data_IF_356637055602
#
_entry.id   IF_356637055602
#
_cell.length_a   1.000
_cell.length_b   1.000
_cell.length_c   1.000
_cell.angle_alpha   90.00
_cell.angle_beta   90.00
_cell.angle_gamma   90.00
#
_symmetry.space_group_name_H-M   'P 1'
#
loop_
_entity.id
_entity.type
_entity.pdbx_description
1 polymer ?
#
# COMPACT_ATOMS: atom_id res chain seq x y z
N UNK A 1 10.39 -29.69 -31.28
CA UNK A 1 11.29 -29.02 -30.23
C UNK A 1 10.00 -28.31 -29.32
N UNK A 2 9.19 -28.18 -28.82
CA UNK A 2 7.79 -28.04 -28.56
C UNK A 2 7.96 -27.20 -26.89
N UNK A 3 8.22 -26.33 -27.08
CA UNK A 3 8.48 -25.64 -25.69
C UNK A 3 7.28 -25.43 -24.64
N UNK A 4 7.78 -25.98 -23.48
CA UNK A 4 6.66 -26.22 -22.21
C UNK A 4 6.16 -24.82 -21.81
N UNK A 5 4.84 -24.64 -21.90
CA UNK A 5 4.09 -23.75 -22.00
C UNK A 5 4.26 -22.89 -20.66
N UNK A 6 4.70 -24.37 -19.40
CA UNK A 6 4.61 -23.78 -17.98
C UNK A 6 5.98 -22.90 -17.62
N UNK A 7 6.51 -22.51 -18.48
CA UNK A 7 7.88 -21.44 -18.45
C UNK A 7 7.72 -19.77 -18.65
N UNK A 8 6.80 -19.37 -19.47
CA UNK A 8 6.19 -18.50 -20.04
C UNK A 8 5.28 -17.72 -18.73
N UNK A 9 5.10 -18.28 -18.13
CA UNK A 9 4.26 -17.65 -16.88
C UNK A 9 4.77 -17.89 -15.45
N UNK A 10 6.49 -17.75 -16.23
CA UNK A 10 7.25 -17.95 -14.37
C UNK A 10 7.10 -16.87 -13.34
N UNK A 11 6.45 -17.36 -12.23
CA UNK A 11 6.04 -16.51 -11.35
C UNK A 11 6.84 -15.33 -10.40
N UNK A 12 6.39 -14.32 -10.60
CA UNK A 12 7.09 -12.93 -10.48
C UNK A 12 6.51 -13.08 -8.86
N UNK A 13 7.33 -13.57 -7.80
CA UNK A 13 6.99 -13.60 -6.80
C UNK A 13 7.71 -11.90 -6.24
N UNK A 14 6.90 -11.32 -6.40
CA UNK A 14 7.24 -9.85 -5.41
C UNK A 14 6.91 -8.92 -6.79
N UNK A 15 6.42 -8.95 -7.67
CA UNK A 15 6.48 -7.43 -8.35
C UNK A 15 5.23 -6.50 -8.69
N UNK A 16 3.82 -6.97 -7.12
CA UNK A 16 2.95 -6.56 -7.06
C UNK A 16 1.98 -6.59 -5.65
N UNK A 17 1.41 -6.12 -5.27
CA UNK A 17 0.22 -6.56 -4.08
C UNK A 17 -0.27 -7.45 -4.28
N UNK A 18 0.16 -8.64 -3.17
CA UNK A 18 -0.17 -9.94 -2.78
C UNK A 18 -1.76 -9.84 -1.81
N UNK A 19 -2.15 -11.22 -1.95
CA UNK A 19 -3.25 -11.21 -1.30
C UNK A 19 -2.84 -11.08 0.33
N UNK A 20 -1.58 -11.97 1.13
CA UNK A 20 -1.44 -11.83 2.00
C UNK A 20 -1.12 -10.40 2.51
N UNK A 21 -0.59 -9.46 2.00
CA UNK A 21 -0.22 -8.18 1.95
C UNK A 21 -1.39 -7.27 1.91
N UNK A 22 -2.83 -7.95 1.54
CA UNK A 22 -4.16 -6.90 1.53
C UNK A 22 -4.55 -7.45 2.82
N UNK A 23 -4.94 -8.70 3.12
CA UNK A 23 -4.73 -8.73 4.57
C UNK A 23 -4.23 -8.71 5.65
N UNK A 24 -2.90 -8.10 5.78
CA UNK A 24 -2.11 -7.47 6.39
C UNK A 24 -2.11 -6.03 6.21
N UNK A 25 -2.62 -5.56 5.69
CA UNK A 25 -2.72 -4.04 5.22
C UNK A 25 -2.88 -3.28 6.53
N UNK A 26 -3.43 -3.81 7.52
CA UNK A 26 -3.48 -2.63 8.82
C UNK A 26 -1.93 -2.74 9.27
N UNK A 27 -1.14 -3.31 9.08
CA UNK A 27 0.45 -3.78 9.50
C UNK A 27 1.25 -2.63 8.94
N UNK A 28 0.94 -2.54 7.76
CA UNK A 28 1.78 -2.04 7.27
C UNK A 28 1.09 -0.02 7.17
N UNK A 29 2.11 0.36 8.19
CA UNK A 29 1.60 1.92 8.21
C UNK A 29 1.95 2.86 6.97
N UNK A 30 2.68 2.73 6.17
CA UNK A 30 3.93 3.36 5.33
C UNK A 30 3.07 3.39 3.88
N UNK A 31 1.83 2.26 3.56
CA UNK A 31 1.42 1.81 2.48
C UNK A 31 -0.08 2.09 2.74
N UNK A 32 -1.09 2.91 1.24
CA UNK A 32 -2.26 2.86 1.39
C UNK A 32 -2.38 2.03 0.11
N UNK A 33 -2.65 0.56 -0.02
CA UNK A 33 -2.62 -0.38 -0.73
C UNK A 33 -4.32 -0.79 -1.41
N UNK A 34 -5.45 -0.45 -0.37
CA UNK A 34 -6.52 -0.66 -0.46
C UNK A 34 -7.81 0.35 -0.02
N UNK A 35 -8.97 0.66 -0.57
CA UNK A 35 -9.86 1.73 -1.23
C UNK A 35 -10.04 2.43 0.44
N UNK A 36 -9.92 1.63 1.39
CA UNK A 36 -10.19 1.95 3.00
C UNK A 36 -9.21 1.73 3.61
N UNK A 37 -7.75 1.74 3.57
CA UNK A 37 -6.66 1.14 4.14
C UNK A 37 -6.96 -0.43 4.36
N UNK A 38 -8.08 -0.41 5.01
CA UNK A 38 -7.77 -2.25 5.50
C UNK A 38 -8.99 -2.48 5.23
N UNK A 39 -9.51 -3.73 4.73
CA UNK A 39 -11.09 -4.30 4.46
C UNK A 39 -11.81 -3.76 5.37
N UNK A 40 -12.01 -3.45 6.96
CA UNK A 40 -12.92 -2.82 7.42
C UNK A 40 -13.17 -1.37 6.99
N UNK A 41 -12.54 -1.19 5.97
CA UNK A 41 -12.79 0.43 5.20
C UNK A 41 -12.88 1.55 6.36
N UNK A 42 -12.09 1.72 7.58
CA UNK A 42 -12.52 2.74 8.62
C UNK A 42 -11.86 4.22 7.93
N UNK A 43 -10.67 4.10 6.78
CA UNK A 43 -10.04 5.14 6.84
C UNK A 43 -9.25 5.76 7.81
N UNK A 44 -9.15 4.76 8.17
CA UNK A 44 -7.61 5.26 10.16
C UNK A 44 -6.51 4.94 9.78
N UNK A 45 -5.73 5.91 10.40
CA UNK A 45 -4.28 5.76 9.80
C UNK A 45 -3.20 6.12 11.48
N UNK A 46 -2.82 4.95 11.60
CA UNK A 46 -2.36 5.44 13.39
C UNK A 46 -1.19 5.75 13.28
N UNK A 47 -0.82 6.43 12.34
CA UNK A 47 0.58 7.60 12.29
C UNK A 47 0.01 9.07 12.69
N UNK A 48 1.07 9.67 13.87
CA UNK A 48 0.85 10.74 14.67
C UNK A 48 1.68 11.18 14.76
N UNK A 49 2.49 11.39 13.80
CA UNK A 49 3.94 12.21 13.03
C UNK A 49 3.36 13.65 12.71
N UNK A 50 1.78 14.02 12.08
CA UNK A 50 1.23 15.25 12.21
C UNK A 50 0.01 15.01 13.16
N UNK A 51 -0.01 15.73 14.39
CA UNK A 51 -0.95 15.90 15.29
C UNK A 51 -1.60 16.91 15.81
N UNK A 52 -2.27 16.94 17.02
CA UNK A 52 -3.05 18.80 17.60
C UNK A 52 -1.58 19.48 18.11
N UNK A 53 -0.83 19.30 17.95
CA UNK A 53 0.54 20.23 18.41
C UNK A 53 1.10 20.77 17.12
N UNK A 54 1.70 19.76 15.94
CA UNK A 54 2.05 19.90 15.06
C UNK A 54 1.59 20.05 13.88
N UNK A 55 0.19 20.26 13.59
CA UNK A 55 -0.46 20.05 12.36
C UNK A 55 0.02 22.06 11.86
N UNK A 56 -0.12 22.82 12.90
CA UNK A 56 0.20 23.80 12.70
C UNK A 56 1.46 24.13 11.38
N UNK A 57 2.66 23.59 11.66
CA UNK A 57 3.35 23.35 10.62
C UNK A 57 3.50 23.00 9.59
N UNK A 58 2.42 22.59 9.03
CA UNK A 58 2.06 21.67 7.61
C UNK A 58 2.32 22.97 6.43
N UNK A 59 3.25 22.60 5.49
CA UNK A 59 3.40 22.87 4.06
C UNK A 59 3.14 22.70 3.05
N UNK A 60 2.97 23.15 2.38
CA UNK A 60 3.00 22.05 0.81
C UNK A 60 4.33 22.07 0.14
N UNK A 61 4.32 20.34 0.05
CA UNK A 61 5.52 19.69 -0.36
C UNK A 61 5.97 20.15 -1.39
N UNK A 62 4.84 19.40 -2.55
CA UNK A 62 5.06 19.51 -4.00
C UNK A 62 3.36 20.04 -5.09
N UNK A 63 3.12 19.56 -5.95
CA UNK A 63 1.52 19.92 -6.74
C UNK A 63 2.25 19.21 -8.13
N UNK A 64 0.97 18.40 -8.67
CA UNK A 64 1.42 17.72 -10.21
C UNK A 64 -0.48 18.80 -10.50
N UNK A 65 -0.16 19.05 -12.02
CA UNK A 65 -1.17 19.11 -13.31
C UNK A 65 -1.65 18.07 -13.62
#
# INVERSE_FOLDING_TARGET
>A
MLANCSQIFGSAEGEGITTAMLVGAGDDTANWISHGRTYSEQRYSPLDAVNKDTVGDLGLTWFAD
#
